data_IF_718777325026
#
_entry.id   IF_718777325026
#
_cell.length_a   1.000
_cell.length_b   1.000
_cell.length_c   1.000
_cell.angle_alpha   90.00
_cell.angle_beta   90.00
_cell.angle_gamma   90.00
#
_symmetry.space_group_name_H-M   'P 1'
#
loop_
_entity.id
_entity.type
_entity.pdbx_description
1 polymer ?
#
# COMPACT_ATOMS: atom_id res chain seq x y z
N UNK A 1 51.10 62.28 15.49
CA UNK A 1 50.29 61.96 16.33
C UNK A 1 48.97 61.55 15.68
N UNK A 2 48.74 59.55 15.70
CA UNK A 2 47.72 59.11 15.56
C UNK A 2 47.98 58.38 14.87
N UNK A 3 48.44 57.48 14.23
CA UNK A 3 47.67 55.96 14.69
C UNK A 3 46.61 55.77 13.53
N UNK A 4 46.29 55.01 13.00
CA UNK A 4 46.98 53.26 12.18
C UNK A 4 46.10 52.69 11.96
N UNK A 5 46.69 51.84 10.79
CA UNK A 5 46.20 50.73 10.25
C UNK A 5 44.98 49.58 10.59
N UNK A 6 43.65 49.74 10.54
CA UNK A 6 43.39 48.41 10.06
C UNK A 6 42.37 48.17 8.94
N UNK A 7 42.91 46.81 8.21
CA UNK A 7 42.07 46.15 7.08
C UNK A 7 41.00 45.31 7.96
N UNK A 8 40.02 45.64 7.55
CA UNK A 8 38.62 44.40 8.57
C UNK A 8 38.41 43.67 7.15
N UNK A 9 38.78 42.43 7.12
CA UNK A 9 38.44 41.27 6.12
C UNK A 9 37.40 40.63 7.33
N UNK A 10 36.06 40.69 6.92
CA UNK A 10 35.31 39.99 7.35
C UNK A 10 34.76 38.80 6.80
N UNK A 11 35.87 37.39 7.19
CA UNK A 11 35.69 36.38 7.29
C UNK A 11 34.39 36.15 7.38
N UNK A 12 33.31 35.26 7.14
CA UNK A 12 32.01 34.91 7.64
C UNK A 12 32.44 33.33 7.43
N UNK A 13 32.70 33.28 8.25
CA UNK A 13 33.11 31.87 9.15
C UNK A 13 32.45 31.76 10.12
N UNK A 14 31.21 31.17 9.67
CA UNK A 14 30.07 30.05 10.73
C UNK A 14 29.34 29.35 10.07
N UNK A 15 29.25 28.32 10.40
CA UNK A 15 28.69 26.68 10.22
C UNK A 15 27.05 26.90 10.71
N UNK A 16 26.65 26.08 9.95
CA UNK A 16 25.42 25.32 10.53
C UNK A 16 25.79 23.84 9.67
N UNK A 17 26.23 23.20 10.93
CA UNK A 17 26.18 21.96 10.87
C UNK A 17 24.65 21.32 10.99
N UNK A 18 23.78 20.71 9.99
CA UNK A 18 23.10 19.24 10.13
C UNK A 18 23.54 18.21 9.38
N UNK A 19 23.94 17.38 9.68
CA UNK A 19 23.86 15.95 8.44
C UNK A 19 22.85 15.28 8.82
N UNK A 20 22.16 15.79 7.48
CA UNK A 20 20.67 14.46 7.20
C UNK A 20 21.57 13.73 6.66
N UNK A 21 21.83 12.60 7.06
CA UNK A 21 21.98 11.15 6.97
C UNK A 21 20.20 10.82 5.63
N UNK A 22 20.46 11.63 4.72
CA UNK A 22 19.34 10.76 4.28
C UNK A 22 19.48 9.02 3.99
N UNK A 23 19.23 8.13 4.82
CA UNK A 23 19.05 6.30 4.50
C UNK A 23 18.18 6.37 2.75
N UNK A 24 19.39 6.23 1.91
CA UNK A 24 18.58 5.83 0.80
C UNK A 24 18.05 4.96 1.10
N UNK A 25 16.72 5.21 0.20
CA UNK A 25 16.36 3.85 -0.28
C UNK A 25 17.10 2.74 -0.60
N UNK A 26 17.57 1.72 0.12
CA UNK A 26 17.78 0.26 0.16
C UNK A 26 16.74 -0.34 -1.12
N UNK A 27 17.26 -0.02 -2.40
CA UNK A 27 16.95 -0.74 -3.25
C UNK A 27 17.58 -1.96 -3.89
N UNK A 28 17.08 -3.17 -2.97
CA UNK A 28 17.79 -4.22 -3.64
C UNK A 28 16.43 -4.02 -4.37
N UNK A 29 16.77 -4.77 -5.89
CA UNK A 29 16.12 -4.43 -6.97
C UNK A 29 15.02 -5.01 -7.11
N UNK A 30 13.81 -5.66 -6.35
CA UNK A 30 12.87 -5.97 -6.28
C UNK A 30 11.60 -5.53 -5.33
N UNK A 31 12.42 -5.17 -4.19
CA UNK A 31 11.54 -4.35 -2.95
C UNK A 31 11.77 -3.00 -2.96
N UNK A 32 11.12 -2.29 -3.01
CA UNK A 32 11.03 -0.80 -2.37
C UNK A 32 9.91 -0.20 -1.55
N UNK A 33 10.92 0.12 -0.59
CA UNK A 33 10.78 0.29 0.32
C UNK A 33 10.26 2.35 0.41
N UNK A 34 9.00 2.72 1.06
CA UNK A 34 8.65 4.21 1.20
C UNK A 34 8.39 4.83 2.22
N UNK A 35 9.56 5.51 2.40
CA UNK A 35 9.10 6.19 3.79
C UNK A 35 9.63 7.63 3.83
N UNK A 36 9.17 8.59 5.14
CA UNK A 36 9.72 9.93 5.08
C UNK A 36 9.02 10.98 4.45
N UNK A 37 9.52 11.82 3.43
CA UNK A 37 9.60 12.55 2.60
C UNK A 37 8.16 12.25 1.50
N UNK A 38 9.07 11.16 1.19
CA UNK A 38 8.41 10.47 -0.04
C UNK A 38 6.67 9.93 0.18
N UNK A 39 6.80 9.79 1.30
CA UNK A 39 5.64 8.63 1.63
C UNK A 39 4.08 9.55 0.97
N UNK A 40 3.99 10.54 1.66
CA UNK A 40 3.21 11.09 1.11
C UNK A 40 2.90 11.33 -0.31
N UNK A 41 3.24 11.97 -1.19
CA UNK A 41 3.76 11.71 -2.72
C UNK A 41 3.12 10.64 -3.18
N UNK A 42 3.51 9.32 -2.36
CA UNK A 42 3.32 7.71 -3.21
C UNK A 42 2.43 8.12 -2.58
N UNK A 43 1.33 7.88 -1.26
CA UNK A 43 0.11 7.84 -0.99
C UNK A 43 -0.44 8.35 -2.00
N UNK A 44 -0.56 9.48 -2.58
CA UNK A 44 -1.47 10.53 -3.06
C UNK A 44 -1.52 9.22 -5.06
N UNK A 45 -0.40 8.99 -5.10
CA UNK A 45 -0.40 8.08 -6.46
C UNK A 45 -0.95 6.73 -6.28
N UNK A 46 -0.82 6.25 -4.71
CA UNK A 46 -1.39 4.80 -4.68
C UNK A 46 -2.76 4.96 -4.26
N UNK A 47 -3.79 5.90 -3.54
CA UNK A 47 -4.85 6.01 -3.84
C UNK A 47 -5.45 6.52 -5.04
N UNK A 48 -4.71 6.89 -5.93
CA UNK A 48 -5.42 7.25 -7.20
C UNK A 48 -5.22 5.90 -7.99
N UNK A 49 -4.33 5.05 -7.86
CA UNK A 49 -3.85 3.25 -8.69
C UNK A 49 -5.09 2.90 -8.33
N UNK A 50 -4.94 2.77 -7.05
CA UNK A 50 -6.52 2.16 -5.96
C UNK A 50 -8.06 2.59 -6.77
N UNK A 51 -8.17 3.90 -7.17
CA UNK A 51 -9.41 4.36 -7.32
C UNK A 51 -9.48 3.93 -9.06
N UNK A 52 -8.36 3.77 -9.51
CA UNK A 52 -8.64 3.78 -11.45
C UNK A 52 -8.80 1.85 -11.34
N UNK A 53 -8.13 1.01 -10.32
CA UNK A 53 -8.10 -0.20 -10.46
C UNK A 53 -9.82 -0.78 -10.55
N UNK A 54 -10.70 0.37 -9.43
CA UNK A 54 -11.54 0.04 -8.86
C UNK A 54 -12.70 0.06 -10.18
N UNK A 55 -12.42 1.35 -11.02
CA UNK A 55 -13.21 1.44 -12.35
C UNK A 55 -13.49 0.24 -13.30
N UNK A 56 -12.09 -0.58 -13.58
CA UNK A 56 -12.01 -1.63 -13.82
C UNK A 56 -12.88 -2.98 -14.27
N UNK A 57 -13.43 -2.64 -12.46
CA UNK A 57 -14.41 -4.02 -12.08
C UNK A 57 -15.46 -4.27 -13.14
N UNK A 58 -15.42 -5.44 -13.44
CA UNK A 58 -16.49 -5.88 -14.33
C UNK A 58 -16.99 -7.25 -14.03
N UNK A 59 -18.32 -6.92 -13.80
CA UNK A 59 -19.62 -8.23 -13.34
C UNK A 59 -18.70 -9.90 -14.05
N UNK A 60 -18.89 -9.36 -15.30
CA UNK A 60 -18.82 -10.17 -16.64
C UNK A 60 -17.72 -10.50 -16.82
N UNK A 61 -16.47 -10.30 -15.69
CA UNK A 61 -15.32 -10.80 -15.89
C UNK A 61 -15.01 -11.98 -14.83
N UNK A 62 -16.06 -12.26 -13.88
CA UNK A 62 -16.10 -12.83 -12.85
C UNK A 62 -15.66 -14.52 -13.64
N UNK A 63 -15.19 -15.43 -12.89
CA UNK A 63 -15.04 -16.26 -12.72
C UNK A 63 -15.44 -17.10 -11.41
N UNK A 64 -16.46 -17.77 -11.43
CA UNK A 64 -16.92 -18.82 -10.20
C UNK A 64 -16.32 -20.22 -10.39
N UNK A 65 -15.69 -20.48 -9.12
CA UNK A 65 -15.57 -21.99 -9.06
C UNK A 65 -16.54 -22.30 -7.91
N UNK A 66 -16.36 -23.48 -7.47
CA UNK A 66 -16.68 -23.81 -6.23
C UNK A 66 -16.64 -23.39 -4.93
N UNK A 67 -15.01 -22.98 -4.79
CA UNK A 67 -14.44 -22.42 -3.87
C UNK A 67 -14.34 -21.24 -3.48
N UNK A 68 -14.41 -20.47 -4.76
CA UNK A 68 -14.15 -18.95 -5.25
C UNK A 68 -14.45 -18.45 -6.41
N UNK A 69 -14.48 -16.90 -5.84
CA UNK A 69 -14.85 -15.79 -7.32
C UNK A 69 -13.72 -15.58 -7.35
N UNK A 70 -13.60 -14.78 -8.62
CA UNK A 70 -12.19 -14.06 -8.94
C UNK A 70 -12.47 -13.39 -10.35
N UNK A 71 -11.70 -11.80 -10.71
CA UNK A 71 -11.49 -11.75 -11.91
C UNK A 71 -10.70 -12.52 -12.92
N UNK A 72 -11.38 -12.87 -13.80
CA UNK A 72 -10.45 -14.02 -15.27
C UNK A 72 -9.33 -13.32 -15.18
N UNK A 73 -9.36 -11.66 -15.21
CA UNK A 73 -7.87 -10.68 -15.36
C UNK A 73 -7.68 -9.79 -14.11
N UNK A 74 -7.11 -10.34 -13.19
CA UNK A 74 -6.24 -9.55 -11.58
C UNK A 74 -5.92 -8.21 -12.04
N UNK A 75 -6.21 -7.44 -11.52
CA UNK A 75 -5.91 -5.91 -12.01
C UNK A 75 -5.28 -5.23 -10.65
N UNK A 76 -6.06 -5.71 -9.54
CA UNK A 76 -5.43 -4.82 -8.16
C UNK A 76 -4.15 -5.47 -7.67
N UNK A 77 -3.26 -4.56 -6.64
CA UNK A 77 -2.50 -5.67 -5.51
C UNK A 77 -2.97 -6.42 -4.76
N UNK A 78 -2.40 -7.01 -4.36
CA UNK A 78 -2.61 -7.49 -2.69
C UNK A 78 -2.28 -6.88 -1.40
N UNK A 79 -2.97 -5.85 -0.88
CA UNK A 79 -2.73 -5.49 0.14
C UNK A 79 -2.56 -5.71 1.29
N UNK A 80 -1.28 -5.46 2.20
CA UNK A 80 -1.22 -5.87 3.64
C UNK A 80 -0.85 -5.30 4.60
N UNK A 81 -1.78 -5.28 5.46
CA UNK A 81 -1.62 -3.94 7.20
C UNK A 81 -1.09 -4.48 8.10
N UNK A 82 0.30 -3.88 8.40
CA UNK A 82 0.49 -4.41 9.80
C UNK A 82 1.31 -5.63 9.61
N UNK A 83 1.65 -5.97 8.45
CA UNK A 83 1.83 -7.74 8.27
C UNK A 83 0.55 -8.57 8.60
N UNK A 84 -0.31 -8.33 8.98
CA UNK A 84 -1.29 -8.98 9.48
C UNK A 84 -2.88 -9.74 8.63
N UNK A 85 -2.98 -8.32 8.22
CA UNK A 85 -4.30 -7.70 7.49
C UNK A 85 -4.42 -8.11 5.92
N UNK A 86 -4.52 -9.05 5.42
CA UNK A 86 -4.81 -9.13 3.79
C UNK A 86 -5.82 -8.51 3.12
N UNK A 87 -5.89 -7.46 2.22
CA UNK A 87 -7.29 -7.14 1.22
C UNK A 87 -6.92 -7.19 -0.46
N UNK A 88 -7.75 -7.69 -0.56
CA UNK A 88 -8.15 -8.00 -2.42
C UNK A 88 -9.28 -6.93 -2.47
N UNK A 89 -8.95 -5.81 -3.25
CA UNK A 89 -9.65 -4.63 -3.86
C UNK A 89 -9.98 -4.80 -5.58
N UNK A 90 -10.08 -5.85 -6.24
CA UNK A 90 -10.26 -6.29 -7.37
C UNK A 90 -12.25 -6.63 -7.36
N UNK A 91 -12.40 -7.34 -6.19
CA UNK A 91 -13.95 -7.67 -6.64
C UNK A 91 -15.02 -6.97 -5.20
N UNK A 92 -14.67 -5.46 -4.52
CA UNK A 92 -15.09 -4.92 -3.79
C UNK A 92 -16.20 -4.05 -4.29
N UNK A 93 -17.16 -3.57 -3.56
CA UNK A 93 -17.81 -2.29 -4.10
C UNK A 93 -17.46 -1.28 -3.81
N UNK A 94 -17.59 -0.30 -4.76
CA UNK A 94 -16.93 0.82 -4.90
C UNK A 94 -16.57 1.74 -3.64
N UNK A 95 -17.51 1.85 -2.69
CA UNK A 95 -18.27 2.64 -1.55
C UNK A 95 -17.18 2.00 -0.13
N UNK A 96 -16.81 0.70 -0.55
CA UNK A 96 -15.88 -0.11 0.92
C UNK A 96 -14.34 -0.08 0.16
N UNK A 97 -14.11 0.38 -1.37
CA UNK A 97 -12.97 0.58 -1.21
C UNK A 97 -12.31 2.19 -0.92
N UNK A 98 -13.74 2.85 -0.93
CA UNK A 98 -13.51 4.48 -0.72
C UNK A 98 -13.38 4.44 1.02
N UNK A 99 -13.56 3.72 1.82
CA UNK A 99 -13.23 3.41 3.09
C UNK A 99 -12.32 2.82 3.68
N UNK A 100 -12.04 1.69 2.61
CA UNK A 100 -10.36 1.13 2.67
C UNK A 100 -9.05 2.45 2.40
N UNK A 101 -9.33 3.01 1.79
CA UNK A 101 -8.87 4.15 1.60
C UNK A 101 -8.47 5.30 2.18
N UNK A 102 -9.48 5.88 2.52
CA UNK A 102 -9.61 6.77 3.73
C UNK A 102 -9.13 6.33 5.27
N UNK A 103 -9.58 4.86 5.85
CA UNK A 103 -9.35 4.56 6.79
C UNK A 103 -7.35 3.98 7.17
N UNK A 104 -7.27 3.51 5.84
CA UNK A 104 -5.67 3.01 5.74
C UNK A 104 -4.48 3.68 5.44
N UNK A 105 -4.85 4.70 4.21
CA UNK A 105 -4.01 5.78 3.28
C UNK A 105 -3.99 7.34 4.40
N UNK A 106 -3.69 7.00 5.54
CA UNK A 106 -4.17 7.89 6.17
C UNK A 106 -2.16 8.46 6.40
N UNK A 107 -1.92 9.49 6.37
CA UNK A 107 -0.25 9.99 6.26
C UNK A 107 0.03 10.11 7.61
N UNK A 108 -0.99 10.53 8.73
CA UNK A 108 -0.75 10.56 10.46
C UNK A 108 -0.73 8.85 10.99
N UNK A 109 -1.22 7.95 10.49
CA UNK A 109 -1.01 6.73 10.66
C UNK A 109 -0.04 5.49 9.77
N UNK A 110 0.23 5.84 8.63
CA UNK A 110 1.10 5.41 7.89
C UNK A 110 2.55 5.39 8.20
N UNK A 111 3.38 4.46 8.58
CA UNK A 111 5.17 4.46 8.91
C UNK A 111 6.10 4.71 7.62
N UNK A 112 5.62 3.58 6.48
CA UNK A 112 6.07 3.16 5.79
C UNK A 112 4.79 2.38 4.85
N UNK A 113 5.47 2.48 3.41
CA UNK A 113 4.72 1.51 2.66
C UNK A 113 6.00 0.57 2.01
N UNK A 114 5.58 -1.02 1.54
CA UNK A 114 6.66 -1.48 0.89
C UNK A 114 6.47 -2.17 -0.13
N UNK A 115 6.67 -1.87 -1.30
CA UNK A 115 6.27 -2.75 -1.91
C UNK A 115 6.92 -3.66 -2.93
N UNK A 116 6.81 -4.93 -3.00
CA UNK A 116 6.86 -6.07 -3.62
C UNK A 116 6.54 -6.60 -4.60
N UNK A 117 7.02 -6.82 -5.78
CA UNK A 117 7.09 -7.48 -7.24
C UNK A 117 6.35 -9.02 -7.17
N UNK A 118 5.22 -9.09 -7.78
CA UNK A 118 4.44 -10.18 -7.96
C UNK A 118 5.95 -11.55 -7.81
N UNK A 119 7.03 -11.08 -8.88
CA UNK A 119 7.49 -12.66 -9.02
C UNK A 119 8.56 -12.93 -7.66
N UNK A 120 8.64 -12.12 -6.82
CA UNK A 120 9.39 -12.34 -5.78
C UNK A 120 8.52 -12.60 -4.45
N UNK A 121 6.96 -11.86 -4.16
CA UNK A 121 6.49 -12.66 -3.07
C UNK A 121 6.47 -13.97 -3.21
N UNK A 122 6.90 -14.87 -2.10
CA UNK A 122 6.54 -16.43 -1.50
C UNK A 122 5.13 -17.10 -1.66
N UNK A 123 5.01 -17.79 -2.80
CA UNK A 123 3.85 -18.06 -2.86
C UNK A 123 3.11 -19.32 -2.08
N UNK A 124 4.30 -19.69 -1.30
CA UNK A 124 3.95 -20.70 -0.11
C UNK A 124 3.08 -19.50 1.02
N UNK A 125 3.50 -18.58 1.09
CA UNK A 125 2.61 -16.93 2.17
C UNK A 125 1.99 -16.37 1.25
N UNK A 126 1.83 -15.98 0.28
CA UNK A 126 0.50 -15.51 -0.53
C UNK A 126 0.06 -16.21 -2.10
N UNK A 127 -0.24 -17.68 -1.74
CA UNK A 127 -0.49 -18.62 -2.62
C UNK A 127 -1.49 -17.49 -4.14
N UNK A 128 -2.20 -16.84 -3.50
CA UNK A 128 -3.25 -16.32 -4.48
C UNK A 128 -2.79 -14.78 -5.26
N UNK A 129 -1.37 -14.16 -5.01
CA UNK A 129 -1.23 -13.11 -5.28
C UNK A 129 -1.28 -13.15 -6.76
N UNK A 130 -1.73 -12.08 -7.80
CA UNK A 130 -2.08 -12.14 -8.90
C UNK A 130 -1.45 -11.02 -9.22
N UNK A 131 -0.92 -9.81 -8.63
CA UNK A 131 0.07 -8.96 -9.04
C UNK A 131 1.26 -8.81 -7.76
N UNK A 132 1.33 -7.12 -7.88
CA UNK A 132 2.42 -7.00 -6.63
C UNK A 132 1.72 -6.69 -5.02
N UNK A 133 1.99 -7.13 -4.20
CA UNK A 133 1.93 -7.08 -2.93
C UNK A 133 2.59 -5.65 -1.96
N UNK A 134 2.07 -4.80 -1.45
CA UNK A 134 1.64 -3.67 -1.16
C UNK A 134 1.58 -3.94 0.39
N UNK A 135 2.97 -3.63 1.34
CA UNK A 135 2.48 -4.00 2.83
C UNK A 135 3.11 -2.36 3.52
N UNK A 136 1.35 -2.00 4.13
CA UNK A 136 1.67 -0.64 4.31
C UNK A 136 2.11 -0.79 5.89
N UNK A 137 2.76 0.09 6.69
CA UNK A 137 3.13 -0.31 8.11
C UNK A 137 2.35 0.68 8.77
N UNK A 138 1.95 0.50 9.75
CA UNK A 138 1.46 1.82 10.86
C UNK A 138 2.35 2.30 11.82
N UNK A 139 2.59 3.85 12.45
CA UNK A 139 2.90 3.92 13.79
C UNK A 139 2.11 2.76 14.21
N UNK A 140 3.29 2.45 15.82
CA UNK A 140 3.00 1.49 16.79
C UNK A 140 1.75 2.37 17.50
N UNK A 141 1.89 3.56 17.94
CA UNK A 141 0.59 4.02 18.00
C UNK A 141 -0.62 4.31 17.28
N UNK A 142 -0.74 4.00 16.23
CA UNK A 142 -1.83 4.18 15.51
C UNK A 142 -3.10 3.29 15.37
N UNK A 143 -4.10 3.24 15.92
CA UNK A 143 -5.08 2.44 15.99
C UNK A 143 -5.97 2.21 14.95
N UNK A 144 -6.14 0.75 14.21
CA UNK A 144 -6.13 0.40 13.33
C UNK A 144 -7.92 -0.02 13.36
N UNK A 145 -8.74 0.47 12.84
CA UNK A 145 -9.87 -1.09 13.00
C UNK A 145 -9.82 -1.91 11.10
N UNK A 146 -9.89 -3.33 11.91
CA UNK A 146 -9.66 -3.97 10.94
C UNK A 146 -10.92 -4.68 9.98
N UNK A 147 -11.61 -4.50 10.68
CA UNK A 147 -13.10 -4.60 10.09
C UNK A 147 -13.90 -3.12 9.17
N UNK A 148 -12.72 -2.69 8.58
CA UNK A 148 -13.00 -1.48 7.52
C UNK A 148 -13.26 -2.21 6.25
N UNK A 149 -14.61 -2.02 5.50
CA UNK A 149 -14.58 -1.99 4.06
C UNK A 149 -15.27 -3.96 4.06
N UNK A 150 -16.03 -4.22 5.68
CA UNK A 150 -16.49 -5.56 5.13
C UNK A 150 -15.57 -6.80 5.27
N UNK A 151 -14.43 -6.31 5.11
CA UNK A 151 -13.31 -7.39 5.09
C UNK A 151 -13.13 -8.62 5.83
N UNK A 152 -13.00 -9.83 5.37
CA UNK A 152 -13.26 -10.65 6.26
C UNK A 152 -11.53 -11.36 6.77
N UNK A 153 -11.14 -11.30 8.08
CA UNK A 153 -9.72 -11.53 8.77
C UNK A 153 -9.42 -12.93 7.98
N UNK A 154 -8.21 -13.23 7.06
CA UNK A 154 -7.69 -14.26 6.94
C UNK A 154 -6.24 -14.93 7.94
N UNK A 155 -6.51 -15.66 8.81
CA UNK A 155 -5.65 -16.22 8.97
C UNK A 155 -5.71 -17.37 8.46
N UNK A 156 -4.61 -17.94 7.13
CA UNK A 156 -4.06 -18.99 6.73
C UNK A 156 -4.78 -19.13 5.18
N UNK A 157 -6.33 -18.98 5.17
CA UNK A 157 -6.63 -19.23 3.78
C UNK A 157 -7.62 -17.65 3.72
N UNK A 158 -7.40 -16.87 2.27
CA UNK A 158 -7.45 -16.03 1.95
C UNK A 158 -9.00 -15.44 2.48
N UNK A 159 -9.35 -14.46 2.86
CA UNK A 159 -10.00 -13.21 3.11
C UNK A 159 -11.24 -13.10 2.35
N UNK A 160 -12.26 -13.63 2.31
CA UNK A 160 -13.00 -13.87 1.06
C UNK A 160 -14.08 -12.52 1.26
N UNK A 161 -14.04 -11.66 0.54
CA UNK A 161 -14.60 -10.88 0.00
C UNK A 161 -15.92 -11.42 -0.72
N UNK A 162 -16.14 -12.21 -0.29
CA UNK A 162 -16.83 -13.39 -1.59
C UNK A 162 -17.69 -14.13 -2.03
N UNK A 163 -18.86 -13.91 -0.77
CA UNK A 163 -20.03 -14.37 -0.19
C UNK A 163 -21.12 -13.52 -0.65
N UNK A 164 -21.04 -12.70 -1.80
CA UNK A 164 -22.13 -12.46 -2.26
C UNK A 164 -22.43 -12.97 -3.67
N UNK A 165 -23.21 -14.22 -3.30
CA UNK A 165 -23.93 -14.72 -4.81
C UNK A 165 -25.00 -13.44 -4.90
N UNK A 166 -24.91 -13.12 -6.39
CA UNK A 166 -26.41 -12.90 -7.05
C UNK A 166 -27.16 -13.50 -6.97
N UNK A 167 -28.66 -13.51 -6.81
CA UNK A 167 -29.41 -14.91 -6.68
C UNK A 167 -29.42 -15.04 -8.37
N UNK A 168 -29.03 -16.29 -8.92
CA UNK A 168 -29.57 -16.27 -9.92
C UNK A 168 -28.18 -16.69 -11.06
N UNK A 169 -26.89 -16.70 -10.28
CA UNK A 169 -25.47 -17.33 -11.10
C UNK A 169 -25.17 -18.63 -11.48
N UNK A 170 -25.17 -19.39 -12.41
CA UNK A 170 -25.34 -20.83 -12.47
C UNK A 170 -23.53 -21.16 -12.17
N UNK A 171 -23.33 -22.26 -11.23
CA UNK A 171 -22.11 -23.35 -10.70
C UNK A 171 -21.49 -23.79 -12.09
N UNK A 172 -20.34 -23.20 -12.87
CA UNK A 172 -19.86 -24.31 -13.60
C UNK A 172 -19.32 -25.01 -12.57
N UNK A 173 -19.42 -26.17 -12.92
CA UNK A 173 -19.04 -27.33 -12.09
C UNK A 173 -17.65 -27.85 -13.19
N UNK A 174 -16.34 -27.74 -12.72
CA UNK A 174 -14.99 -28.52 -13.65
C UNK A 174 -15.14 -29.64 -13.20
#
# INVERSE_FOLDING_TARGET
MRIGVLTLLFVLLYTQVVAQSDKEATQTDSILIINGDRLIPFMDSLKQAIYTDTIKFNRSNLVHTTNNTRNKEPYSSLYIVNGQYQYKLDIIESYQVAEFVNAVLNSSKVKSITVIEKAKVDKNYFPHIQQNAIFITFYHQAKFNPKIAGLKRSRKNGGDNFNQRKKGEPMVLQ
#
